data_IF_000958110786
#
_entry.id   IF_000958110786
#
_cell.length_a   1.000
_cell.length_b   1.000
_cell.length_c   1.000
_cell.angle_alpha   90.00
_cell.angle_beta   90.00
_cell.angle_gamma   90.00
#
_symmetry.space_group_name_H-M   'P 1'
#
loop_
_entity.id
_entity.type
_entity.pdbx_description
1 polymer ?
#
# COMPACT_ATOMS: atom_id res chain seq x y z
N UNK A 1 39.32 17.59 -21.69
CA UNK A 1 37.86 16.63 -21.41
C UNK A 1 37.89 15.12 -20.83
N UNK A 2 36.75 15.81 -20.00
CA UNK A 2 36.72 14.25 -19.05
C UNK A 2 35.17 14.35 -18.81
N UNK A 3 34.60 12.77 -18.98
CA UNK A 3 33.30 12.76 -19.52
C UNK A 3 32.21 12.79 -18.55
N UNK A 4 31.56 13.62 -18.74
CA UNK A 4 30.00 13.51 -17.93
C UNK A 4 29.46 11.96 -17.80
N UNK A 5 29.33 11.62 -16.93
CA UNK A 5 28.37 10.23 -17.13
C UNK A 5 27.03 11.07 -17.24
N UNK A 6 26.45 10.24 -18.40
CA UNK A 6 25.38 10.61 -19.18
C UNK A 6 24.56 9.49 -18.91
N UNK A 7 23.04 10.10 -19.21
CA UNK A 7 22.21 9.58 -19.20
C UNK A 7 21.90 9.30 -17.30
N UNK A 8 20.65 10.06 -17.06
CA UNK A 8 19.38 9.73 -16.44
C UNK A 8 18.11 8.96 -17.00
N UNK A 9 18.63 7.64 -16.76
CA UNK A 9 17.44 6.69 -17.24
C UNK A 9 16.43 7.24 -16.93
N UNK A 10 14.93 7.24 -17.31
CA UNK A 10 13.71 7.20 -16.56
C UNK A 10 13.37 5.30 -16.41
N UNK A 11 13.91 5.79 -15.12
CA UNK A 11 13.61 4.35 -14.28
C UNK A 11 11.70 4.64 -14.40
N UNK A 12 11.40 3.63 -14.94
CA UNK A 12 9.66 3.16 -14.41
C UNK A 12 10.13 2.52 -13.35
N UNK A 13 10.39 3.72 -12.20
CA UNK A 13 9.42 2.92 -10.88
C UNK A 13 8.65 2.02 -9.97
N UNK A 14 8.06 1.73 -11.37
CA UNK A 14 6.90 0.87 -11.01
C UNK A 14 7.47 -0.76 -11.66
N UNK A 15 7.33 -1.58 -11.24
CA UNK A 15 7.80 -3.34 -11.03
C UNK A 15 6.02 -3.69 -11.08
N UNK A 16 5.90 -4.58 -12.41
CA UNK A 16 4.74 -5.44 -12.64
C UNK A 16 5.07 -7.13 -11.85
N UNK A 17 4.57 -6.99 -10.92
CA UNK A 17 4.47 -9.07 -10.88
C UNK A 17 3.36 -9.40 -10.40
N UNK A 18 3.51 -10.54 -11.51
CA UNK A 18 2.24 -11.41 -11.20
C UNK A 18 2.46 -12.83 -9.68
N UNK A 19 1.19 -11.98 -8.84
CA UNK A 19 1.35 -12.80 -7.89
C UNK A 19 0.34 -12.85 -6.91
N UNK A 20 0.38 -12.81 -5.42
CA UNK A 20 0.17 -12.19 -4.18
C UNK A 20 0.51 -11.15 -4.09
N UNK A 21 -0.28 -9.91 -3.76
CA UNK A 21 -0.31 -8.82 -3.60
C UNK A 21 0.20 -8.83 -2.07
N UNK A 22 -0.41 -9.55 -1.21
CA UNK A 22 -0.39 -9.62 0.32
C UNK A 22 0.74 -11.01 0.56
N UNK A 23 1.59 -11.29 -0.13
CA UNK A 23 2.51 -12.12 0.10
C UNK A 23 4.04 -11.41 -0.50
N UNK A 24 4.10 -10.04 -0.45
CA UNK A 24 4.84 -9.14 -0.47
C UNK A 24 5.56 -8.88 0.78
N UNK A 25 6.96 -9.10 0.73
CA UNK A 25 7.67 -9.23 2.13
C UNK A 25 7.31 -7.99 3.10
N UNK A 26 7.91 -8.19 4.59
CA UNK A 26 7.14 -7.53 5.59
C UNK A 26 7.75 -5.76 5.11
N UNK A 27 8.46 -5.99 4.82
CA UNK A 27 9.69 -4.62 4.36
C UNK A 27 8.95 -3.63 3.64
N UNK A 28 8.15 -3.93 2.91
CA UNK A 28 7.35 -3.27 1.90
C UNK A 28 5.86 -2.90 2.19
N UNK A 29 5.15 -1.73 2.24
CA UNK A 29 3.96 -1.53 2.22
C UNK A 29 3.09 -0.93 1.58
N UNK A 30 1.92 -1.50 1.57
CA UNK A 30 0.58 -1.69 0.59
C UNK A 30 0.15 -0.15 1.05
N UNK A 31 -0.73 -0.29 -0.41
CA UNK A 31 -1.41 1.55 -0.20
C UNK A 31 -2.75 0.73 -1.10
N UNK A 32 -3.93 0.53 -0.64
CA UNK A 32 -5.00 1.08 -1.55
C UNK A 32 -5.79 2.16 -1.05
N UNK A 33 -6.53 2.82 -2.31
CA UNK A 33 -7.40 3.59 -1.86
C UNK A 33 -8.88 3.17 -1.31
N UNK A 34 -9.80 3.27 -0.50
CA UNK A 34 -10.52 2.90 -0.28
C UNK A 34 -12.00 4.43 0.07
N UNK A 35 -13.40 4.11 0.19
CA UNK A 35 -14.67 4.84 0.41
C UNK A 35 -14.64 5.33 1.19
N UNK A 36 -15.23 6.61 1.49
CA UNK A 36 -15.03 6.83 2.88
C UNK A 36 -15.53 6.38 3.63
N UNK A 37 -17.45 5.74 3.65
CA UNK A 37 -17.76 4.59 4.16
C UNK A 37 -17.16 3.66 4.73
N UNK A 38 -15.64 3.17 4.31
CA UNK A 38 -14.91 1.86 5.04
C UNK A 38 -15.75 1.12 4.79
N UNK A 39 -16.61 0.37 3.91
CA UNK A 39 -17.22 -0.34 3.89
C UNK A 39 -16.02 -1.95 3.76
N UNK A 40 -15.54 -1.50 2.38
CA UNK A 40 -14.64 -2.65 2.06
C UNK A 40 -15.47 -3.98 1.73
N UNK A 41 -16.28 -3.40 0.83
CA UNK A 41 -17.13 -4.69 0.94
C UNK A 41 -17.25 -5.95 -0.22
N UNK A 42 -16.31 -5.16 -1.13
CA UNK A 42 -16.15 -5.72 -2.15
C UNK A 42 -14.37 -5.93 -2.77
N UNK A 43 -13.63 -6.36 -3.95
CA UNK A 43 -12.60 -6.58 -4.63
C UNK A 43 -11.64 -6.95 -3.41
N UNK A 44 -10.47 -6.55 -3.76
CA UNK A 44 -9.04 -6.12 -2.49
C UNK A 44 -9.52 -5.88 -1.79
N UNK A 45 -10.01 -4.69 -0.99
CA UNK A 45 -10.93 -4.21 -0.19
C UNK A 45 -11.30 -5.03 1.31
N UNK A 46 -11.56 -6.30 0.67
CA UNK A 46 -12.39 -7.59 1.59
C UNK A 46 -11.13 -7.86 1.94
N UNK A 47 -10.14 -8.22 1.26
CA UNK A 47 -8.60 -9.11 1.58
C UNK A 47 -8.12 -8.23 2.36
N UNK A 48 -7.89 -6.35 2.35
CA UNK A 48 -7.23 -5.84 3.41
C UNK A 48 -7.96 -6.04 4.58
N UNK A 49 -9.42 -5.68 4.84
CA UNK A 49 -10.18 -6.21 6.28
C UNK A 49 -10.03 -7.50 6.61
N UNK A 50 -10.11 -8.11 5.74
CA UNK A 50 -9.67 -9.59 6.55
C UNK A 50 -8.21 -9.74 6.93
N UNK A 51 -7.19 -8.70 6.62
CA UNK A 51 -6.06 -9.70 6.95
C UNK A 51 -4.99 -8.55 7.69
N UNK A 52 -5.52 -7.27 7.36
CA UNK A 52 -5.22 -6.57 8.36
C UNK A 52 -5.99 -5.69 9.70
N UNK A 53 -7.23 -5.85 9.38
CA UNK A 53 -8.27 -5.00 10.34
C UNK A 53 -8.50 -3.73 10.42
N UNK A 54 -8.54 -2.95 11.32
CA UNK A 54 -7.88 -1.67 11.48
C UNK A 54 -9.40 -0.91 11.34
N UNK A 55 -11.05 -1.25 10.92
CA UNK A 55 -11.54 -0.69 10.01
C UNK A 55 -11.87 0.28 11.32
N UNK A 56 -11.89 -0.15 12.03
CA UNK A 56 -12.64 1.13 13.06
C UNK A 56 -11.75 1.72 13.58
N UNK A 57 -10.67 2.02 13.65
CA UNK A 57 -8.87 2.78 13.31
C UNK A 57 -9.27 3.98 12.65
N UNK A 58 -9.52 3.61 11.77
CA UNK A 58 -9.83 4.20 10.11
C UNK A 58 -11.26 4.92 10.13
N UNK A 59 -12.20 4.34 10.58
CA UNK A 59 -13.87 4.74 10.63
C UNK A 59 -13.54 6.31 12.01
N UNK A 60 -12.58 6.13 13.15
CA UNK A 60 -12.44 7.30 13.93
C UNK A 60 -11.29 7.99 13.86
N UNK A 61 -10.86 8.47 11.95
CA UNK A 61 -9.91 9.43 11.30
C UNK A 61 -10.64 10.34 11.19
N UNK A 62 -12.03 9.52 10.84
CA UNK A 62 -12.73 10.80 9.58
C UNK A 62 -12.50 11.94 8.48
N UNK A 63 -11.62 10.38 7.85
CA UNK A 63 -11.35 11.65 6.22
C UNK A 63 -12.17 10.82 5.29
N UNK A 64 -12.38 12.23 4.65
CA UNK A 64 -13.07 12.36 3.35
C UNK A 64 -12.89 10.84 2.38
N UNK A 65 -11.44 11.01 2.21
CA UNK A 65 -10.37 9.70 1.46
C UNK A 65 -9.57 8.91 2.03
N UNK A 66 -9.93 7.63 2.32
CA UNK A 66 -9.06 7.31 3.02
C UNK A 66 -8.20 6.03 2.14
N UNK A 67 -6.79 6.37 2.32
CA UNK A 67 -5.69 5.48 1.87
C UNK A 67 -5.79 4.61 2.71
N UNK A 68 -5.79 2.89 2.63
CA UNK A 68 -5.22 2.24 3.75
C UNK A 68 -3.48 2.04 3.20
N UNK A 69 -2.60 2.73 4.33
CA UNK A 69 -1.38 2.09 3.84
C UNK A 69 -1.11 1.26 5.48
N UNK A 70 -0.67 0.16 4.89
CA UNK A 70 0.22 -0.94 5.59
C UNK A 70 1.47 -1.00 5.17
N UNK A 71 2.33 -0.36 6.41
CA UNK A 71 3.79 -0.71 6.82
C UNK A 71 3.99 -2.55 7.35
N UNK A 72 4.87 -2.89 6.88
CA UNK A 72 4.66 -4.61 7.49
C UNK A 72 5.90 -4.75 8.59
N UNK A 73 5.48 -3.70 9.40
CA UNK A 73 6.29 -3.64 10.90
C UNK A 73 5.30 -4.52 11.49
N UNK A 74 5.79 -5.91 12.02
CA UNK A 74 5.25 -6.95 12.85
C UNK A 74 6.49 -6.03 13.72
N UNK A 75 5.96 -5.75 15.49
CA UNK A 75 6.77 -5.09 16.14
C UNK A 75 7.35 -3.61 16.12
N UNK A 76 6.64 -2.71 17.10
CA UNK A 76 7.41 -3.07 18.36
C UNK A 76 6.04 -2.48 19.72
N UNK A 77 6.53 -3.79 20.68
CA UNK A 77 6.18 -3.77 21.60
C UNK A 77 6.18 -2.70 22.89
#
# INVERSE_FOLDING_TARGET
MANSPDEDPGENRIVYVKGDLFACPQTDSLAHCISEDCRMGAGIAVLFKKKFGGVQELLNQRLDVVLIAYSGRKCLQ
#
